data_IF_856789379731
#
_entry.id   IF_856789379731
#
_cell.length_a   1.000
_cell.length_b   1.000
_cell.length_c   1.000
_cell.angle_alpha   90.00
_cell.angle_beta   90.00
_cell.angle_gamma   90.00
#
_symmetry.space_group_name_H-M   'P 1'
#
loop_
_entity.id
_entity.type
_entity.pdbx_description
1 polymer ?
#
# COMPACT_ATOMS: atom_id res chain seq x y z
N UNK A 1 -4.92 16.03 22.40
CA UNK A 1 -5.07 14.28 22.05
C UNK A 1 -3.40 14.33 22.11
N UNK A 2 -2.71 13.24 23.05
CA UNK A 2 -1.54 12.78 22.93
C UNK A 2 -1.68 11.89 21.63
N UNK A 3 -1.18 12.33 20.69
CA UNK A 3 -1.04 11.09 18.93
C UNK A 3 0.16 10.24 19.79
N UNK A 4 0.20 9.59 20.66
CA UNK A 4 0.78 8.19 20.13
C UNK A 4 0.74 7.81 19.21
N UNK A 5 2.21 8.03 18.25
CA UNK A 5 1.93 6.84 17.22
C UNK A 5 1.95 5.81 17.67
N UNK A 6 1.07 4.58 17.08
CA UNK A 6 1.11 3.26 17.09
C UNK A 6 1.97 2.97 16.19
N UNK A 7 3.15 2.04 17.12
CA UNK A 7 4.65 1.63 15.86
C UNK A 7 3.93 -0.53 15.44
N UNK A 8 3.72 -0.47 14.67
CA UNK A 8 3.68 -1.80 14.41
C UNK A 8 4.45 -2.53 14.62
N UNK A 9 3.95 -4.17 15.09
CA UNK A 9 4.84 -5.07 15.68
C UNK A 9 5.58 -6.19 15.04
N UNK A 10 4.30 -6.46 13.81
CA UNK A 10 4.69 -7.45 12.45
C UNK A 10 6.02 -7.00 11.79
N UNK A 11 6.61 -7.85 11.08
CA UNK A 11 7.70 -7.45 10.02
C UNK A 11 7.44 -8.02 8.86
N UNK A 12 5.96 -7.97 8.62
CA UNK A 12 5.70 -8.14 7.11
C UNK A 12 4.55 -7.14 6.99
N UNK A 13 5.25 -6.54 5.58
CA UNK A 13 4.59 -5.08 5.29
C UNK A 13 2.51 -5.19 5.25
N UNK A 14 1.94 -5.90 4.89
CA UNK A 14 0.73 -6.19 5.11
C UNK A 14 0.11 -6.39 6.36
N UNK A 15 1.00 -6.91 6.98
CA UNK A 15 0.43 -6.93 8.45
C UNK A 15 0.67 -5.73 9.46
N UNK A 16 1.46 -5.00 8.85
CA UNK A 16 1.95 -3.72 9.55
C UNK A 16 1.04 -2.67 8.89
N UNK A 17 0.25 -2.62 7.73
CA UNK A 17 -0.65 -2.09 7.17
C UNK A 17 -2.09 -2.12 8.05
N UNK A 18 -2.24 -3.33 8.63
CA UNK A 18 -3.45 -3.92 9.01
C UNK A 18 -3.34 -3.18 10.56
N UNK A 19 -2.21 -3.77 10.97
CA UNK A 19 -2.85 -3.21 12.39
C UNK A 19 -2.24 -1.57 13.27
N UNK A 20 -1.80 -0.74 12.02
CA UNK A 20 -1.63 0.46 11.30
C UNK A 20 -3.65 0.73 11.15
N UNK A 21 -4.14 -0.12 10.96
CA UNK A 21 -5.31 0.76 9.85
C UNK A 21 -6.50 0.16 11.14
N UNK A 22 -5.74 -0.76 12.13
CA UNK A 22 -6.87 -1.42 12.72
C UNK A 22 -6.82 -0.28 14.44
N UNK A 23 -5.73 0.20 14.62
CA UNK A 23 -5.48 0.91 15.41
C UNK A 23 -6.35 2.70 15.13
N UNK A 24 -6.25 3.24 13.72
CA UNK A 24 -7.12 4.13 13.08
C UNK A 24 -8.50 3.91 13.21
N UNK A 25 -9.48 2.65 13.61
CA UNK A 25 -10.41 2.17 13.68
C UNK A 25 -11.27 2.29 12.00
N UNK A 26 -10.57 1.94 10.99
CA UNK A 26 -10.68 1.98 10.03
C UNK A 26 -11.64 1.05 9.89
N UNK A 27 -12.73 0.96 8.87
CA UNK A 27 -13.87 -0.27 8.42
C UNK A 27 -13.07 -1.34 7.87
N UNK A 28 -13.51 -2.49 7.93
CA UNK A 28 -12.69 -4.19 7.59
C UNK A 28 -13.16 -3.79 6.08
N UNK A 29 -13.83 -2.96 5.21
CA UNK A 29 -14.21 -2.86 3.67
C UNK A 29 -12.99 -1.81 3.39
N UNK A 30 -12.60 -0.47 4.26
CA UNK A 30 -11.29 0.35 3.71
C UNK A 30 -9.86 -0.84 4.14
N UNK A 31 -9.93 -1.52 5.02
CA UNK A 31 -9.07 -2.10 5.42
C UNK A 31 -8.10 -3.51 3.74
N UNK A 32 -9.27 -4.20 3.63
CA UNK A 32 -9.20 -4.75 2.56
C UNK A 32 -8.72 -3.92 1.27
N UNK A 33 -9.74 -3.14 1.28
CA UNK A 33 -9.03 -2.42 -0.17
C UNK A 33 -7.65 -1.94 0.10
N UNK A 34 -7.13 -1.13 1.37
CA UNK A 34 -6.01 -0.65 0.87
C UNK A 34 -4.79 -1.70 1.31
N UNK A 35 -4.96 -3.17 1.54
CA UNK A 35 -4.56 -4.20 1.64
C UNK A 35 -4.10 -4.41 0.21
N UNK A 36 -5.17 -4.25 -0.62
CA UNK A 36 -5.61 -5.05 -1.47
C UNK A 36 -4.50 -4.09 -2.46
N UNK A 37 -4.65 -2.47 -3.04
CA UNK A 37 -3.48 -1.95 -3.12
C UNK A 37 -2.10 -1.74 -2.94
N UNK A 38 -1.80 -1.82 -1.89
CA UNK A 38 -0.24 -1.82 -1.73
C UNK A 38 0.28 -3.35 -2.08
N UNK A 39 -0.10 -4.59 -1.37
CA UNK A 39 -0.13 -5.89 -2.54
C UNK A 39 0.10 -5.52 -4.34
N UNK A 40 -1.08 -4.98 -4.67
CA UNK A 40 -0.68 -4.77 -6.26
C UNK A 40 -0.07 -3.70 -6.50
N UNK A 41 0.30 -2.80 -5.86
CA UNK A 41 1.51 -1.93 -6.37
C UNK A 41 3.21 -2.13 -5.72
N UNK A 42 2.72 -3.28 -5.02
CA UNK A 42 4.75 -4.31 -4.56
C UNK A 42 4.37 -5.29 -5.83
N UNK A 43 3.59 -5.74 -6.18
CA UNK A 43 3.32 -6.97 -7.43
C UNK A 43 4.02 -6.23 -8.39
N UNK A 44 3.20 -5.32 -9.21
CA UNK A 44 3.65 -4.17 -9.75
C UNK A 44 4.88 -3.95 -10.32
N UNK A 45 5.36 -3.45 -9.29
CA UNK A 45 7.02 -3.27 -9.59
C UNK A 45 7.73 -4.11 -9.87
N UNK A 46 7.61 -5.16 -8.72
CA UNK A 46 8.22 -6.08 -9.06
C UNK A 46 8.34 -7.30 -10.50
N UNK A 47 7.61 -7.01 -10.88
CA UNK A 47 7.16 -7.76 -12.46
C UNK A 47 7.84 -7.90 -13.19
N UNK A 48 9.12 -7.38 -13.45
CA UNK A 48 10.01 -7.17 -14.10
C UNK A 48 11.75 -7.33 -13.45
N UNK A 49 11.39 -7.91 -12.52
CA UNK A 49 12.91 -7.96 -11.41
C UNK A 49 12.67 -8.56 -10.16
N UNK A 50 13.18 -7.94 -9.35
CA UNK A 50 12.77 -8.49 -7.72
C UNK A 50 12.00 -6.96 -6.97
N UNK A 51 11.36 -7.70 -6.43
CA UNK A 51 10.34 -6.83 -5.09
C UNK A 51 10.71 -5.93 -4.74
N UNK A 52 10.44 -4.54 -4.49
CA UNK A 52 11.40 -3.83 -3.84
C UNK A 52 9.99 -3.34 -2.33
N UNK A 53 10.44 -2.97 -1.11
CA UNK A 53 10.05 -2.64 0.11
C UNK A 53 9.40 -0.82 -0.40
N UNK A 54 8.35 -0.88 -0.48
CA UNK A 54 7.41 0.50 -0.45
C UNK A 54 8.60 1.76 0.02
N UNK A 55 8.44 1.80 0.84
CA UNK A 55 9.48 2.52 1.72
C UNK A 55 10.99 3.01 0.94
N UNK A 56 11.37 2.06 -0.14
CA UNK A 56 12.71 2.26 -0.59
C UNK A 56 12.31 2.75 -1.87
N UNK A 57 11.03 3.08 -2.39
CA UNK A 57 10.37 3.55 -3.51
C UNK A 57 9.65 5.02 -3.31
N UNK A 58 10.07 6.06 -4.23
CA UNK A 58 9.57 7.18 -4.24
C UNK A 58 8.27 7.71 -5.09
N UNK A 59 8.15 9.13 -5.27
CA UNK A 59 7.38 9.35 -6.36
C UNK A 59 7.23 9.28 -7.95
N UNK A 60 8.38 8.98 -8.22
CA UNK A 60 8.18 8.47 -9.70
C UNK A 60 7.80 7.06 -9.69
N UNK A 61 7.82 6.10 -8.77
CA UNK A 61 7.17 4.57 -8.76
C UNK A 61 5.55 4.93 -8.06
N UNK A 62 5.25 5.80 -7.64
CA UNK A 62 3.73 6.22 -7.41
C UNK A 62 3.00 6.64 -9.02
N UNK A 63 3.68 7.62 -8.91
CA UNK A 63 3.36 8.19 -10.60
C UNK A 63 3.45 7.30 -11.38
N UNK A 64 4.33 6.72 -11.80
CA UNK A 64 4.39 5.28 -12.70
C UNK A 64 3.12 4.69 -12.74
N UNK A 65 2.49 4.15 -11.40
CA UNK A 65 1.79 2.91 -11.04
C UNK A 65 0.00 3.53 -10.93
N UNK A 66 0.16 5.12 -11.34
CA UNK A 66 -1.18 5.86 -11.08
C UNK A 66 -1.13 5.78 -13.02
N UNK A 67 -0.32 6.57 -13.53
CA UNK A 67 -0.40 6.23 -14.96
C UNK A 67 -1.06 4.50 -15.47
N UNK A 68 0.01 3.54 -15.02
CA UNK A 68 -0.57 2.27 -15.35
C UNK A 68 -2.33 2.14 -15.19
N UNK A 69 -2.73 2.36 -13.98
CA UNK A 69 -3.71 2.37 -13.69
C UNK A 69 -4.83 2.91 -14.66
N UNK A 70 -4.87 4.24 -14.73
CA UNK A 70 -5.28 5.04 -15.77
C UNK A 70 -5.48 4.51 -17.14
N UNK A 71 -4.30 4.31 -17.73
CA UNK A 71 -3.80 3.80 -19.14
C UNK A 71 -4.77 2.14 -19.18
N UNK A 72 -4.16 1.32 -18.76
CA UNK A 72 -4.09 -0.47 -18.80
C UNK A 72 -5.60 -0.72 -18.14
N UNK A 73 -5.68 -0.65 -16.75
CA UNK A 73 -6.52 -0.93 -16.29
C UNK A 73 -8.06 -0.10 -16.17
N UNK A 74 -8.07 1.22 -16.87
CA UNK A 74 -9.39 1.65 -17.09
C UNK A 74 -10.26 2.05 -15.45
N UNK A 75 -9.11 2.46 -14.84
CA UNK A 75 -10.02 2.72 -13.24
C UNK A 75 -10.00 4.39 -13.37
N UNK A 76 -9.43 5.39 -13.79
CA UNK A 76 -9.74 6.46 -14.10
C UNK A 76 -11.30 6.42 -14.63
N UNK A 77 -12.19 7.54 -14.09
CA UNK A 77 -13.73 7.82 -14.81
C UNK A 77 -13.28 9.33 -15.83
#
# INVERSE_FOLDING_TARGET
MNSVAYLPQSKRLLEQVSEVLRYKHYSLKTEQAYLYWVRFFVRWHGRDGQMRHPRSMDGAEVTQFLTMLANERRVSV
#
